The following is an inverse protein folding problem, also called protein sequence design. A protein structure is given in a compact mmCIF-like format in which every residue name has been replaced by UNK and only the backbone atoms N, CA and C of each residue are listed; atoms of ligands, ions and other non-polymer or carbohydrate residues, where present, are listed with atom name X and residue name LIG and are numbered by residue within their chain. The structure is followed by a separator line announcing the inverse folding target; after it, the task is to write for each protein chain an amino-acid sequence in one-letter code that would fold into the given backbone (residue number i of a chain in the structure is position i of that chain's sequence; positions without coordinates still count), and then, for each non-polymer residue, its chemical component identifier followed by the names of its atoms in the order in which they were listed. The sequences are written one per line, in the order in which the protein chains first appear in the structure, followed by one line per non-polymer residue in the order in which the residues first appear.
data_IF_924229691117
#
_entry.id   IF_924229691117
#
_cell.length_a   1.000
_cell.length_b   1.000
_cell.length_c   1.000
_cell.angle_alpha   90.00
_cell.angle_beta   90.00
_cell.angle_gamma   90.00
#
_symmetry.space_group_name_H-M   'P 1'
#
loop_
_entity.id
_entity.type
_entity.pdbx_description
1 polymer ?
#
# COMPACT_ATOMS: atom_id res chain seq x y z
N UNK A 1 6.46 11.35 -30.36
CA UNK A 1 6.05 11.38 -28.52
C UNK A 1 6.16 11.14 -27.52
N UNK A 2 6.19 11.94 -26.66
CA UNK A 2 7.13 12.06 -25.58
C UNK A 2 6.76 10.72 -24.38
N UNK A 3 7.96 10.21 -24.09
CA UNK A 3 6.84 9.20 -22.92
C UNK A 3 6.16 9.58 -21.41
N UNK A 4 5.34 9.02 -21.56
CA UNK A 4 4.21 9.25 -20.31
C UNK A 4 5.15 8.96 -19.24
N UNK A 5 6.08 8.12 -18.78
CA UNK A 5 6.51 8.23 -17.62
C UNK A 5 7.84 9.34 -17.40
N UNK A 6 8.37 9.88 -18.63
CA UNK A 6 9.00 11.51 -18.76
C UNK A 6 8.20 12.81 -17.88
N UNK A 7 7.10 12.77 -18.59
CA UNK A 7 5.73 13.67 -17.71
C UNK A 7 5.70 13.38 -16.53
N UNK A 8 5.16 11.96 -16.13
CA UNK A 8 4.95 11.82 -14.61
C UNK A 8 6.52 12.01 -14.23
N UNK A 9 7.14 11.73 -13.93
CA UNK A 9 8.19 11.86 -13.10
C UNK A 9 8.90 13.21 -13.14
N UNK A 10 8.17 14.22 -13.96
CA UNK A 10 8.37 15.60 -13.94
C UNK A 10 7.18 16.73 -13.04
N UNK A 11 6.30 15.24 -11.85
CA UNK A 11 5.60 16.41 -11.27
C UNK A 11 5.92 16.46 -10.11
N UNK A 12 5.91 17.51 -9.63
CA UNK A 12 6.41 18.13 -8.19
C UNK A 12 5.50 17.99 -6.76
N UNK A 13 5.46 16.65 -6.21
CA UNK A 13 4.48 16.69 -5.12
C UNK A 13 5.31 17.47 -3.76
N UNK A 14 6.01 17.83 -3.79
CA UNK A 14 6.52 18.80 -2.27
C UNK A 14 5.18 19.55 -1.40
N UNK A 15 4.75 20.31 -2.39
CA UNK A 15 3.91 20.91 -2.03
C UNK A 15 2.99 20.67 -1.15
N UNK A 16 2.42 18.92 -1.78
CA UNK A 16 0.98 18.62 -1.46
C UNK A 16 1.38 17.00 -0.65
N UNK A 17 2.83 17.23 0.25
CA UNK A 17 2.38 15.99 1.03
C UNK A 17 1.42 15.95 2.11
N UNK A 18 0.85 14.98 2.71
CA UNK A 18 0.25 14.98 3.78
C UNK A 18 1.23 13.90 4.65
N UNK A 19 1.26 14.66 5.92
CA UNK A 19 2.07 14.17 6.78
C UNK A 19 1.05 13.29 8.05
N UNK A 20 1.59 12.12 8.18
CA UNK A 20 0.65 11.05 9.45
C UNK A 20 2.07 10.47 9.92
N UNK A 21 1.79 11.03 11.36
CA UNK A 21 2.46 10.57 12.78
C UNK A 21 1.78 9.44 13.45
N UNK A 22 3.00 8.43 13.36
CA UNK A 22 2.84 7.08 14.10
C UNK A 22 3.92 7.12 15.14
N UNK A 23 3.65 7.10 16.12
CA UNK A 23 4.62 7.83 17.66
C UNK A 23 5.26 8.86 17.30
N UNK A 24 6.80 8.18 17.23
CA UNK A 24 7.94 9.42 16.96
C UNK A 24 8.18 9.41 15.60
N UNK A 25 7.70 8.81 14.25
CA UNK A 25 8.02 8.80 13.15
C UNK A 25 6.54 9.79 12.83
N UNK A 26 7.40 10.51 11.50
CA UNK A 26 6.25 11.34 10.82
C UNK A 26 7.04 10.73 9.86
N UNK A 27 5.16 10.16 8.96
CA UNK A 27 5.71 9.74 7.11
C UNK A 27 5.09 10.84 6.21
N UNK A 28 5.39 11.24 5.64
CA UNK A 28 5.01 11.98 4.34
C UNK A 28 4.23 11.06 3.13
N UNK A 29 3.28 11.88 2.85
CA UNK A 29 3.06 10.78 1.51
C UNK A 29 1.95 11.76 0.81
N UNK A 30 1.89 11.41 -0.69
CA UNK A 30 0.91 11.87 -1.74
C UNK A 30 -0.43 11.24 -1.33
N UNK A 31 -1.54 12.18 -1.06
CA UNK A 31 -2.46 11.41 -0.96
C UNK A 31 -3.29 10.69 -2.90
N UNK A 32 -3.19 9.51 -2.70
CA UNK A 32 -3.69 8.83 -4.18
C UNK A 32 -4.74 9.83 -5.06
N UNK A 33 -5.72 10.56 -4.26
CA UNK A 33 -6.67 11.53 -4.84
C UNK A 33 -6.11 12.20 -5.47
N UNK A 34 -4.95 12.90 -5.19
CA UNK A 34 -4.21 14.28 -5.93
C UNK A 34 -3.33 13.50 -6.20
N UNK A 35 -2.64 12.45 -6.53
CA UNK A 35 -1.58 11.99 -7.33
C UNK A 35 -2.18 12.11 -8.59
N UNK A 36 -3.94 10.61 -8.43
CA UNK A 36 -4.54 10.03 -10.04
C UNK A 36 -5.06 11.44 -10.49
N UNK A 37 -5.79 13.09 -9.65
CA UNK A 37 -5.64 14.36 -10.06
C UNK A 37 -4.67 14.46 -11.47
N UNK A 38 -2.95 14.41 -10.83
CA UNK A 38 -2.43 15.21 -11.65
C UNK A 38 -1.99 14.07 -12.96
N UNK A 39 -2.17 12.76 -13.10
CA UNK A 39 -2.49 12.03 -13.86
C UNK A 39 -3.43 11.99 -14.66
N UNK A 40 -4.85 12.91 -14.27
CA UNK A 40 -5.73 13.07 -15.09
C UNK A 40 -5.11 14.16 -15.93
N UNK A 41 -4.86 15.27 -14.98
CA UNK A 41 -4.00 16.91 -15.85
C UNK A 41 -3.62 16.11 -17.09
N UNK A 42 -2.64 15.10 -16.98
CA UNK A 42 -1.60 15.07 -18.49
C UNK A 42 -2.58 13.97 -19.33
N UNK A 43 -3.38 13.69 -18.83
CA UNK A 43 -3.62 11.92 -19.30
C UNK A 43 -4.80 12.20 -19.17
N UNK A 44 -5.98 12.66 -19.99
CA UNK A 44 -7.81 12.91 -19.10
C UNK A 44 -8.26 11.38 -19.64
N UNK A 45 -8.30 10.56 -20.72
CA UNK A 45 -8.09 9.31 -20.79
C UNK A 45 -7.27 8.06 -19.88
N UNK A 46 -6.68 8.46 -19.24
CA UNK A 46 -5.90 7.74 -18.12
C UNK A 46 -7.32 7.42 -17.14
N UNK A 47 -6.58 5.94 -17.34
CA UNK A 47 -7.96 4.88 -16.33
C UNK A 47 -7.25 3.75 -15.44
N UNK A 48 -7.97 3.66 -14.68
CA UNK A 48 -7.90 2.00 -13.89
C UNK A 48 -8.81 1.31 -13.54
N UNK A 49 -8.75 0.05 -13.07
CA UNK A 49 -9.31 -0.65 -12.87
C UNK A 49 -8.67 -2.24 -12.06
N UNK A 50 -10.09 -2.18 -11.49
CA UNK A 50 -9.91 -3.27 -10.43
C UNK A 50 -10.33 -4.77 -10.50
N UNK A 51 -9.33 -5.53 -10.93
CA UNK A 51 -10.34 -6.98 -10.90
C UNK A 51 -11.31 -6.96 -10.31
N UNK A 52 -11.97 -7.85 -10.55
CA UNK A 52 -13.16 -8.46 -9.77
C UNK A 52 -13.27 -10.21 -9.67
N UNK A 53 -13.61 -10.89 -8.75
CA UNK A 53 -13.69 -12.15 -9.00
C UNK A 53 -14.70 -12.62 -8.45
N UNK A 54 -15.99 -13.23 -8.85
CA UNK A 54 -17.40 -13.58 -8.96
C UNK A 54 -18.01 -12.39 -7.78
N UNK A 55 -17.78 -10.66 -8.65
CA UNK A 55 -18.45 -9.71 -7.70
C UNK A 55 -17.59 -8.93 -7.10
N UNK A 56 -16.17 -9.74 -6.34
CA UNK A 56 -15.54 -9.08 -5.75
C UNK A 56 -14.39 -8.40 -6.25
N UNK A 57 -13.49 -7.56 -5.24
CA UNK A 57 -12.61 -6.67 -5.71
C UNK A 57 -11.26 -7.42 -4.94
N UNK A 58 -11.33 -8.73 -4.53
CA UNK A 58 -10.33 -9.39 -4.09
C UNK A 58 -9.97 -11.03 -4.46
N UNK A 59 -9.46 -11.19 -4.27
CA UNK A 59 -9.09 -13.10 -4.38
C UNK A 59 -8.92 -13.49 -2.59
N UNK A 60 -9.22 -14.50 -1.96
CA UNK A 60 -9.12 -15.28 -0.73
C UNK A 60 -8.59 -16.43 -0.51
N UNK A 61 -7.50 -16.66 -0.16
CA UNK A 61 -6.72 -18.04 0.33
C UNK A 61 -7.01 -17.96 1.50
N UNK A 62 -7.49 -19.09 2.25
CA UNK A 62 -7.01 -19.61 3.79
C UNK A 62 -5.77 -19.48 4.44
N UNK A 63 -4.28 -19.80 3.67
CA UNK A 63 -3.37 -19.86 3.72
C UNK A 63 -2.78 -18.29 3.60
N UNK A 64 -2.63 -18.32 2.52
CA UNK A 64 -2.02 -17.00 1.98
C UNK A 64 -3.00 -15.09 2.30
N UNK A 65 -4.10 -15.61 2.80
CA UNK A 65 -4.92 -14.08 2.97
C UNK A 65 -5.84 -13.74 1.63
N UNK A 66 -5.84 -12.37 1.62
CA UNK A 66 -6.43 -11.83 0.57
C UNK A 66 -5.17 -11.23 -0.08
N UNK A 67 -6.01 -11.31 -1.55
CA UNK A 67 -4.99 -10.39 -2.39
C UNK A 67 -5.83 -9.35 -3.60
N UNK A 68 -5.76 -8.28 -4.01
CA UNK A 68 -6.39 -7.47 -4.49
C UNK A 68 -5.23 -7.52 -6.35
N UNK A 69 -6.17 -6.95 -6.93
CA UNK A 69 -5.33 -7.20 -8.76
C UNK A 69 -6.03 -5.46 -9.11
N UNK A 70 -5.31 -5.18 -9.63
CA UNK A 70 -5.57 -3.65 -10.05
C UNK A 70 -4.62 -3.80 -11.66
N UNK A 71 -5.50 -2.70 -12.79
CA UNK A 71 -4.46 -2.37 -13.70
C UNK A 71 -4.38 -0.62 -13.82
N UNK A 72 -3.38 0.04 -14.42
CA UNK A 72 -3.56 0.96 -14.18
C UNK A 72 -2.91 1.28 -16.19
N UNK A 73 -3.90 1.96 -16.98
CA UNK A 73 -3.80 2.61 -18.56
C UNK A 73 -3.61 3.65 -18.85
N UNK A 74 -2.23 4.24 -19.64
CA UNK A 74 -1.98 5.47 -19.64
C UNK A 74 -1.79 5.34 -21.06
N UNK A 75 -1.86 6.24 -22.09
CA UNK A 75 -1.84 6.27 -23.52
C UNK A 75 -1.69 4.73 -24.61
N UNK A 76 -2.53 3.78 -23.78
CA UNK A 76 -3.06 2.94 -24.29
C UNK A 76 -2.03 1.63 -24.13
N UNK A 77 -1.12 1.94 -22.97
CA UNK A 77 -0.48 1.19 -22.19
C UNK A 77 -1.23 0.81 -21.17
N UNK A 78 -1.21 -0.81 -20.73
CA UNK A 78 -1.92 -1.08 -19.51
C UNK A 78 -0.44 -1.71 -18.64
N UNK A 79 -0.86 -1.61 -17.31
CA UNK A 79 0.08 -2.22 -16.24
C UNK A 79 -1.14 -2.86 -15.03
N UNK A 80 -0.32 -3.98 -14.99
CA UNK A 80 -1.17 -5.15 -13.85
C UNK A 80 -0.06 -5.61 -13.23
N UNK A 81 -0.49 -5.51 -11.72
CA UNK A 81 0.13 -5.60 -10.50
C UNK A 81 -0.98 -6.45 -9.22
N UNK A 82 -0.99 -6.94 -8.59
CA UNK A 82 -1.19 -7.43 -7.46
C UNK A 82 -0.54 -7.27 -6.11
N UNK A 83 -1.52 -6.83 -5.04
CA UNK A 83 -1.06 -6.50 -3.76
C UNK A 83 -1.59 -7.52 -2.56
N UNK A 84 -1.24 -8.00 -1.67
CA UNK A 84 -1.57 -8.78 -0.64
C UNK A 84 -2.24 -7.44 0.33
N UNK A 85 -3.56 -7.96 1.32
CA UNK A 85 -3.96 -7.19 2.21
C UNK A 85 -2.91 -7.38 3.33
N UNK A 86 -2.43 -6.72 3.86
CA UNK A 86 -1.36 -6.53 5.23
C UNK A 86 -1.92 -5.13 6.22
N UNK A 87 -1.84 -6.15 7.44
CA UNK A 87 -1.77 -4.82 8.40
C UNK A 87 -0.36 -3.97 8.36
N UNK A 88 -0.50 -3.21 9.92
CA UNK A 88 0.60 -2.37 9.72
C UNK A 88 2.07 -2.86 10.26
N UNK A 89 1.69 -4.53 10.58
CA UNK A 89 3.13 -5.08 10.42
C UNK A 89 3.77 -5.77 9.34
N UNK A 90 2.87 -5.59 8.42
CA UNK A 90 3.29 -6.01 7.20
C UNK A 90 2.67 -7.66 7.33
N UNK A 91 1.82 -8.33 7.90
CA UNK A 91 1.41 -9.49 8.01
C UNK A 91 0.14 -9.83 7.02
N UNK A 92 0.00 -10.90 6.91
CA UNK A 92 -1.16 -11.19 5.53
C UNK A 92 -2.24 -10.96 6.87
N UNK A 93 -3.28 -9.99 6.12
CA UNK A 93 -5.06 -10.31 6.40
C UNK A 93 -5.75 -11.58 6.47
N UNK A 94 -6.42 -11.85 7.22
CA UNK A 94 -7.48 -13.06 7.33
C UNK A 94 -8.60 -12.55 7.09
N UNK A 95 -9.66 -13.99 6.59
CA UNK A 95 -10.83 -13.60 7.12
C UNK A 95 -10.80 -13.84 8.66
N UNK A 96 -10.50 -14.55 9.35
CA UNK A 96 -10.21 -14.81 10.87
C UNK A 96 -9.17 -14.16 11.94
N UNK A 97 -8.72 -13.96 12.85
CA UNK A 97 -7.78 -13.03 13.64
C UNK A 97 -7.10 -14.27 13.49
N UNK A 98 -5.71 -14.30 13.60
CA UNK A 98 -4.95 -15.57 14.16
C UNK A 98 -3.55 -14.75 15.08
N UNK A 99 -3.12 -15.51 15.69
CA UNK A 99 -1.38 -14.74 16.26
C UNK A 99 -0.36 -15.20 16.13
N UNK A 100 0.42 -14.36 15.98
CA UNK A 100 2.10 -14.98 15.62
C UNK A 100 2.97 -14.54 16.82
N UNK A 101 4.16 -15.12 17.30
CA UNK A 101 4.90 -14.59 18.05
C UNK A 101 6.23 -14.35 17.34
N UNK A 102 6.70 -12.67 18.41
CA UNK A 102 7.81 -12.14 17.50
C UNK A 102 8.71 -11.62 18.56
N UNK A 103 9.95 -11.77 18.41
CA UNK A 103 10.84 -10.80 19.09
C UNK A 103 10.74 -9.50 19.89
N UNK A 104 10.70 -9.31 21.02
CA UNK A 104 10.10 -8.26 22.11
C UNK A 104 11.50 -7.66 22.46
N UNK A 105 11.60 -6.51 21.93
CA UNK A 105 12.83 -5.64 22.02
C UNK A 105 12.98 -4.36 22.82
N UNK A 106 13.36 -4.19 23.73
CA UNK A 106 13.30 -3.16 24.60
C UNK A 106 15.22 -2.27 24.20
N UNK A 107 14.93 -0.82 25.14
CA UNK A 107 16.05 -0.18 25.01
C UNK A 107 17.04 -0.44 26.17
N UNK A 108 18.17 -0.40 26.56
CA UNK A 108 19.14 -0.55 27.25
C UNK A 108 19.96 0.85 27.57
N UNK A 109 20.10 1.37 28.83
CA UNK A 109 20.57 2.39 28.96
C UNK A 109 21.84 2.04 29.20
N UNK A 110 22.29 1.18 29.91
CA UNK A 110 23.63 1.02 30.04
C UNK A 110 24.24 0.20 28.54
N UNK A 111 23.73 -0.14 27.74
CA UNK A 111 24.22 -0.54 26.51
C UNK A 111 23.94 0.46 25.44
N UNK A 112 23.31 1.50 25.71
CA UNK A 112 22.80 2.26 24.44
C UNK A 112 22.07 1.53 23.37
N UNK A 113 21.51 0.09 23.31
CA UNK A 113 21.13 -0.55 22.37
C UNK A 113 20.17 -0.85 22.51
N UNK A 114 19.36 -1.47 21.46
CA UNK A 114 18.33 -2.09 21.55
C UNK A 114 18.40 -3.59 22.06
N UNK A 115 17.77 -4.34 22.85
CA UNK A 115 18.12 -6.03 22.89
C UNK A 115 17.19 -6.50 23.19
N UNK A 116 17.10 -7.64 22.41
CA UNK A 116 15.77 -8.68 22.84
C UNK A 116 15.59 -9.04 24.47
N UNK A 117 14.91 -8.59 24.92
CA UNK A 117 14.10 -9.36 26.24
C UNK A 117 13.37 -10.22 26.12
N UNK A 118 12.85 -10.82 25.08
CA UNK A 118 12.18 -12.54 25.25
C UNK A 118 11.38 -12.18 23.88
N UNK A 119 10.06 -12.72 23.83
CA UNK A 119 9.26 -13.37 22.69
C UNK A 119 7.49 -12.57 23.36
N UNK A 120 7.09 -11.82 22.27
CA UNK A 120 5.62 -11.42 23.17
C UNK A 120 4.81 -12.25 21.62
N UNK A 121 3.50 -12.44 21.77
CA UNK A 121 2.76 -12.68 21.18
C UNK A 121 1.96 -11.24 20.57
N UNK A 122 1.40 -11.64 19.08
CA UNK A 122 0.66 -10.24 18.92
C UNK A 122 -0.20 -10.69 18.04
N UNK A 123 -1.59 -10.08 17.82
CA UNK A 123 -2.62 -10.55 16.57
C UNK A 123 -2.72 -9.60 15.58
N UNK A 124 -3.43 -10.71 14.79
CA UNK A 124 -3.29 -9.84 13.10
C UNK A 124 -4.82 -9.76 13.26
N UNK A 125 -5.54 -8.82 13.09
CA UNK A 125 -7.16 -8.74 12.86
C UNK A 125 -7.75 -9.51 11.61
N UNK A 126 -8.91 -9.75 11.66
CA UNK A 126 -9.37 -9.97 10.66
C UNK A 126 -9.57 -8.66 9.43
N UNK A 127 -9.30 -9.17 8.11
CA UNK A 127 -9.51 -8.22 7.37
C UNK A 127 -11.09 -7.87 7.23
N UNK A 128 -11.21 -6.36 7.07
CA UNK A 128 -12.40 -5.97 6.31
C UNK A 128 -12.25 -4.96 5.04
N UNK A 129 -13.15 -4.32 4.37
CA UNK A 129 -13.08 -3.64 2.99
C UNK A 129 -12.67 -2.63 3.16
N UNK A 130 -12.79 -1.84 4.42
CA UNK A 130 -11.79 -0.95 4.65
C UNK A 130 -10.24 -1.41 4.25
N UNK A 131 -9.43 -2.42 4.87
CA UNK A 131 -8.26 -3.28 4.38
C UNK A 131 -8.50 -3.31 2.66
N UNK A 132 -9.31 -4.16 2.56
CA UNK A 132 -9.33 -4.67 0.74
C UNK A 132 -9.29 -3.05 0.35
N UNK A 133 -9.82 -1.73 0.10
CA UNK A 133 -9.99 -0.62 -0.44
C UNK A 133 -8.67 -0.01 -0.13
N UNK A 134 -7.25 -0.04 1.38
CA UNK A 134 -6.51 0.62 1.64
C UNK A 134 -5.38 -0.16 0.68
N UNK A 135 -5.38 -1.59 0.33
CA UNK A 135 -4.74 -1.79 -0.25
C UNK A 135 -4.96 -1.74 -2.37
N UNK A 136 -6.04 -1.84 -2.31
CA UNK A 136 -6.57 -1.01 -3.51
C UNK A 136 -6.11 0.51 -3.81
N UNK A 137 -5.97 1.33 -3.20
CA UNK A 137 -5.20 2.70 -3.22
C UNK A 137 -3.68 3.11 -3.03
N UNK A 138 -3.15 1.79 -2.34
CA UNK A 138 -1.84 1.86 -1.85
C UNK A 138 -1.39 1.33 -3.38
N UNK A 139 -1.84 0.55 -4.08
CA UNK A 139 -1.51 -0.15 -5.46
C UNK A 139 -1.48 1.00 -6.68
N UNK A 140 -2.41 1.71 -6.85
CA UNK A 140 -2.90 3.05 -7.66
C UNK A 140 -1.72 3.74 -7.51
N UNK A 141 -1.39 4.18 -5.89
CA UNK A 141 0.10 4.74 -5.97
C UNK A 141 1.04 4.48 -6.30
N UNK A 142 1.44 3.09 -5.96
CA UNK A 142 2.69 2.26 -6.29
C UNK A 142 3.08 2.22 -7.66
N UNK A 143 1.91 1.88 -8.52
CA UNK A 143 1.83 1.83 -10.21
C UNK A 143 2.60 3.40 -10.36
N UNK A 144 1.29 4.83 -9.93
CA UNK A 144 2.15 6.09 -10.14
C UNK A 144 3.54 6.26 -9.91
N UNK A 145 4.09 5.75 -8.56
CA UNK A 145 5.75 5.56 -8.78
C UNK A 145 6.59 4.91 -9.77
N UNK A 146 6.28 3.35 -9.82
CA UNK A 146 6.37 2.90 -11.10
C UNK A 146 6.78 3.82 -12.72
N UNK A 147 6.20 4.48 -12.64
CA UNK A 147 5.66 5.84 -13.65
C UNK A 147 6.51 7.11 -12.80
N UNK A 148 7.21 6.80 -11.86
CA UNK A 148 7.99 7.87 -11.10
C UNK A 148 9.34 7.21 -11.37
#
# INVERSE_FOLDING_TARGET
MENPFVKLFAIDFKDHLEVKKSGNTELKYVSWAYAWAEVKKLYPAASYEVKKFNGLPYVYDPITGFMVYTSVTIEGVSHEMWLPVLDSSNKAMKAVPYTYTTPKWDYNPQTRRREKIGMEERTVEAASMFDVNKAIHAFVLSMMYLFL
#
